data_IF_988387239873
#
_entry.id   IF_988387239873
#
_cell.length_a   1.000
_cell.length_b   1.000
_cell.length_c   1.000
_cell.angle_alpha   90.00
_cell.angle_beta   90.00
_cell.angle_gamma   90.00
#
_symmetry.space_group_name_H-M   'P 1'
#
loop_
_entity.id
_entity.type
_entity.pdbx_description
1 polymer ?
#
# COMPACT_ATOMS: atom_id res chain seq x y z
N UNK A 1 -8.77 32.69 -8.27
CA UNK A 1 -8.17 33.76 -6.89
C UNK A 1 -6.91 33.91 -7.58
N UNK A 2 -6.05 34.49 -7.30
CA UNK A 2 -4.75 35.15 -7.78
C UNK A 2 -3.66 34.35 -7.06
N UNK A 3 -2.26 34.65 -7.39
CA UNK A 3 -0.98 33.80 -6.51
C UNK A 3 -0.56 34.64 -4.92
N UNK A 4 -1.47 35.64 -4.65
CA UNK A 4 -1.08 35.73 -3.28
C UNK A 4 -1.91 35.04 -2.60
N UNK A 5 -3.45 35.06 -2.86
CA UNK A 5 -4.45 34.07 -2.11
C UNK A 5 -3.72 32.32 -1.98
N UNK A 6 -3.12 32.31 -2.93
CA UNK A 6 -2.86 30.28 -3.09
C UNK A 6 -1.63 30.02 -2.48
N UNK A 7 -0.77 31.49 -2.98
CA UNK A 7 0.48 31.61 -1.69
C UNK A 7 -0.15 31.50 0.14
N UNK A 8 -0.62 32.11 0.16
CA UNK A 8 -1.33 32.21 1.16
C UNK A 8 -1.88 30.89 1.76
N UNK A 9 -2.85 30.06 1.29
CA UNK A 9 -3.63 29.17 0.94
C UNK A 9 -2.09 27.61 1.95
N UNK A 10 -1.81 27.78 0.49
CA UNK A 10 -0.22 26.86 0.55
C UNK A 10 0.45 26.85 1.89
N UNK A 11 0.58 28.43 2.35
CA UNK A 11 1.63 28.49 3.57
C UNK A 11 0.71 28.02 4.54
N UNK A 12 -0.77 28.43 5.05
CA UNK A 12 -1.01 28.08 6.44
C UNK A 12 -1.29 26.17 6.19
N UNK A 13 -1.66 26.12 5.41
CA UNK A 13 -1.56 24.36 5.36
C UNK A 13 -0.42 23.76 5.50
N UNK A 14 0.42 23.84 4.87
CA UNK A 14 2.14 22.94 5.34
C UNK A 14 2.61 23.87 6.68
N UNK A 15 1.61 24.59 7.68
CA UNK A 15 1.95 25.25 8.60
C UNK A 15 2.67 25.89 8.82
N UNK A 16 3.28 26.93 8.04
CA UNK A 16 4.57 27.93 7.60
C UNK A 16 3.89 28.69 8.41
N UNK A 17 4.53 29.72 8.55
CA UNK A 17 4.64 31.21 9.30
C UNK A 17 5.86 31.80 8.06
N UNK A 18 5.27 33.31 7.36
CA UNK A 18 5.55 34.52 6.80
C UNK A 18 7.02 33.97 6.51
N UNK A 19 7.73 34.16 8.27
CA UNK A 19 9.31 34.29 8.89
C UNK A 19 9.40 32.63 7.84
N UNK A 20 9.44 31.22 7.86
CA UNK A 20 9.91 30.16 7.74
C UNK A 20 9.80 30.21 6.33
N UNK A 21 8.51 30.93 5.70
CA UNK A 21 8.76 30.66 4.45
C UNK A 21 10.33 31.74 3.68
N UNK A 22 9.97 33.05 4.40
CA UNK A 22 11.21 33.97 3.79
C UNK A 22 12.55 33.63 4.50
N UNK A 23 13.07 32.45 5.02
CA UNK A 23 13.89 32.07 5.78
C UNK A 23 14.66 31.10 4.57
N UNK A 24 13.44 29.94 4.07
CA UNK A 24 13.75 28.69 2.74
C UNK A 24 14.16 29.57 1.71
N UNK A 25 13.69 30.86 1.46
CA UNK A 25 13.75 31.35 0.50
C UNK A 25 14.79 32.48 -0.26
N UNK A 26 15.51 32.25 1.30
CA UNK A 26 16.48 33.35 1.32
C UNK A 26 16.09 34.80 1.17
N UNK A 27 15.11 35.51 1.37
CA UNK A 27 14.49 36.79 1.09
C UNK A 27 13.49 37.55 2.59
N UNK A 28 13.60 38.53 2.59
CA UNK A 28 12.56 39.39 4.00
C UNK A 28 11.28 38.78 4.07
N UNK A 29 11.16 38.76 5.61
CA UNK A 29 9.97 38.50 5.54
C UNK A 29 8.37 39.23 4.95
N UNK A 30 9.43 40.36 4.90
CA UNK A 30 8.44 41.97 4.05
C UNK A 30 8.34 41.14 2.81
N UNK A 31 8.82 40.85 1.86
CA UNK A 31 8.91 40.42 1.18
C UNK A 31 7.82 39.35 0.54
N UNK A 32 7.71 37.93 1.32
CA UNK A 32 6.71 37.08 1.38
C UNK A 32 5.09 38.10 2.12
N UNK A 33 5.16 38.78 3.30
CA UNK A 33 4.22 39.24 3.11
C UNK A 33 3.44 40.68 2.16
N UNK A 34 4.28 40.98 1.13
CA UNK A 34 3.73 42.18 -0.29
C UNK A 34 3.27 40.54 -0.82
N UNK A 35 3.68 39.87 -1.06
CA UNK A 35 3.23 38.74 -1.85
C UNK A 35 2.27 37.99 -1.51
N UNK A 36 2.02 37.80 -0.39
CA UNK A 36 0.17 37.64 -0.13
C UNK A 36 -0.39 38.30 -0.06
N UNK A 37 -0.12 39.90 0.14
CA UNK A 37 -0.72 40.72 0.21
C UNK A 37 -1.17 41.50 -1.41
N UNK A 38 -0.91 41.13 -2.19
CA UNK A 38 -1.01 41.43 -3.52
C UNK A 38 0.15 42.27 -4.06
N UNK A 39 0.75 43.17 -3.11
CA UNK A 39 1.20 44.14 -3.28
C UNK A 39 2.65 44.20 -4.32
N UNK A 40 3.33 42.84 -4.28
CA UNK A 40 4.12 42.56 -5.31
C UNK A 40 4.48 41.12 -5.87
N UNK A 41 4.89 40.74 -6.94
CA UNK A 41 5.12 39.54 -7.56
C UNK A 41 6.37 38.88 -7.29
N UNK A 42 6.52 37.86 -6.61
CA UNK A 42 7.72 37.01 -6.72
C UNK A 42 8.42 36.73 -8.10
N UNK A 43 10.26 37.03 -8.07
CA UNK A 43 10.52 36.47 -9.75
C UNK A 43 10.97 35.12 -9.75
N UNK A 44 10.86 34.96 -11.06
CA UNK A 44 10.72 33.33 -11.32
C UNK A 44 11.34 32.36 -10.52
N UNK A 45 12.82 32.66 -10.16
CA UNK A 45 13.43 31.92 -9.32
C UNK A 45 12.59 31.14 -7.96
N UNK A 46 11.89 32.59 -7.08
CA UNK A 46 11.23 32.49 -6.15
C UNK A 46 10.28 31.47 -6.44
N UNK A 47 9.82 31.83 -7.72
CA UNK A 47 8.41 31.08 -8.22
C UNK A 47 8.43 29.45 -8.29
N UNK A 48 9.97 28.74 -8.85
CA UNK A 48 10.32 27.54 -9.06
C UNK A 48 10.76 27.03 -7.37
N UNK A 49 11.48 28.06 -6.60
CA UNK A 49 11.85 27.65 -5.53
C UNK A 49 10.07 26.75 -4.60
N UNK A 50 9.14 28.09 -4.61
CA UNK A 50 7.69 28.05 -4.00
C UNK A 50 6.83 26.90 -4.43
N UNK A 51 7.13 26.23 -5.85
CA UNK A 51 6.74 25.23 -6.25
C UNK A 51 7.34 24.03 -6.14
N UNK A 52 8.74 23.63 -5.68
CA UNK A 52 9.18 22.97 -5.01
C UNK A 52 9.08 22.66 -4.19
N UNK A 53 9.24 23.74 -3.16
CA UNK A 53 8.48 23.76 -1.54
C UNK A 53 6.97 23.00 -1.39
N UNK A 54 6.71 23.33 -2.32
CA UNK A 54 4.55 23.03 -1.51
C UNK A 54 4.69 22.24 -2.73
N UNK A 55 5.57 21.39 -3.44
CA UNK A 55 5.26 20.54 -4.25
C UNK A 55 3.89 20.41 -5.22
N UNK A 56 3.84 21.57 -6.17
CA UNK A 56 2.69 22.22 -7.07
C UNK A 56 3.23 22.70 -7.98
N UNK A 57 2.29 22.46 -9.09
CA UNK A 57 2.70 23.10 -10.75
C UNK A 57 2.84 24.80 -10.09
N UNK A 58 3.87 25.30 -10.89
CA UNK A 58 3.60 26.63 -11.05
C UNK A 58 2.66 27.90 -11.96
N UNK A 59 1.77 26.28 -12.98
CA UNK A 59 0.33 27.14 -13.26
C UNK A 59 -0.92 26.90 -12.20
N UNK A 60 -0.91 26.34 -11.04
CA UNK A 60 -1.40 26.39 -9.94
C UNK A 60 -1.18 27.07 -9.22
N UNK A 61 0.13 26.98 -8.83
CA UNK A 61 0.47 28.29 -7.72
C UNK A 61 0.36 30.17 -8.54
N UNK A 62 -0.24 30.02 -9.96
CA UNK A 62 0.19 31.56 -10.47
C UNK A 62 -1.30 31.78 -10.73
N UNK A 63 -1.87 30.61 -11.70
CA UNK A 63 -3.24 30.93 -12.31
C UNK A 63 -4.40 30.25 -11.93
N UNK A 64 -4.22 29.18 -11.20
CA UNK A 64 -5.29 27.81 -10.59
C UNK A 64 -5.55 28.72 -9.89
N UNK A 65 -6.87 27.87 -8.99
CA UNK A 65 -7.21 28.13 -7.47
C UNK A 65 -6.86 26.96 -6.63
N UNK A 66 -5.33 26.98 -6.51
CA UNK A 66 -4.84 26.22 -5.62
C UNK A 66 -5.74 25.39 -4.65
N UNK A 67 -6.89 26.16 -4.22
CA UNK A 67 -7.63 25.29 -3.04
C UNK A 67 -8.74 24.34 -3.48
N UNK A 68 -9.22 24.84 -4.94
CA UNK A 68 -10.00 23.77 -5.58
C UNK A 68 -8.91 22.89 -6.01
N UNK A 69 -8.03 22.86 -6.70
CA UNK A 69 -7.50 21.92 -7.47
C UNK A 69 -6.79 20.52 -6.02
N UNK A 70 -6.10 21.31 -4.88
CA UNK A 70 -5.84 20.66 -3.78
C UNK A 70 -6.89 19.63 -3.63
N UNK A 71 -8.40 20.43 -2.96
CA UNK A 71 -9.20 19.60 -2.61
C UNK A 71 -9.79 18.23 -3.92
N UNK A 72 -9.89 18.57 -4.92
CA UNK A 72 -10.20 17.48 -6.18
C UNK A 72 -9.04 16.51 -5.59
N UNK A 73 -7.66 16.88 -6.12
CA UNK A 73 -6.33 16.02 -6.28
C UNK A 73 -6.53 15.21 -4.33
N UNK A 74 -6.55 15.85 -3.08
CA UNK A 74 -7.03 14.96 -2.43
C UNK A 74 -7.78 14.11 -2.32
N UNK A 75 -8.80 14.75 -2.59
CA UNK A 75 -10.90 13.73 -2.95
C UNK A 75 -10.37 12.57 -3.48
N UNK A 76 -9.61 12.60 -4.72
CA UNK A 76 -9.59 11.47 -6.01
C UNK A 76 -8.59 10.80 -5.37
N UNK A 77 -7.54 11.18 -4.76
CA UNK A 77 -5.88 10.01 -4.33
C UNK A 77 -6.76 9.89 -2.52
N UNK A 78 -7.28 10.09 -2.05
CA UNK A 78 -8.45 9.54 -0.47
C UNK A 78 -9.15 8.35 -0.89
N UNK A 79 -10.01 8.58 -2.02
CA UNK A 79 -11.11 7.78 -2.55
C UNK A 79 -10.36 6.87 -3.12
N UNK A 80 -9.63 6.49 -4.00
CA UNK A 80 -8.44 5.94 -5.12
C UNK A 80 -7.91 4.63 -3.63
N UNK A 81 -7.40 5.57 -3.14
CA UNK A 81 -6.29 5.24 -1.92
C UNK A 81 -7.71 3.88 -1.10
N UNK A 82 -8.32 4.56 -0.54
CA UNK A 82 -9.73 3.61 0.32
C UNK A 82 -10.18 2.66 -0.48
N UNK A 83 -10.65 3.10 -1.71
CA UNK A 83 -10.89 1.72 -2.53
C UNK A 83 -10.31 0.54 -3.05
N UNK A 84 -9.16 1.05 -2.81
CA UNK A 84 -8.07 0.13 -3.12
C UNK A 84 -7.36 -0.63 -1.70
N UNK A 85 -7.55 0.21 -1.10
CA UNK A 85 -7.34 -0.75 0.39
C UNK A 85 -8.80 -1.93 0.87
N UNK A 86 -9.78 -1.16 0.62
CA UNK A 86 -11.03 -2.18 0.83
C UNK A 86 -11.20 -3.48 -0.03
N UNK A 87 -10.52 -3.17 -1.31
CA UNK A 87 -10.69 -4.41 -2.00
C UNK A 87 -9.49 -5.34 -1.80
N UNK A 88 -8.51 -4.85 -1.69
CA UNK A 88 -6.96 -5.80 -1.13
C UNK A 88 -7.31 -6.26 0.17
N UNK A 89 -8.68 -5.80 1.18
CA UNK A 89 -8.78 -6.30 2.57
C UNK A 89 -9.43 -7.44 1.33
N UNK A 90 -10.89 -7.09 0.82
CA UNK A 90 -12.09 -7.82 0.67
C UNK A 90 -11.19 -9.31 0.01
N UNK A 91 -10.10 -8.91 -0.72
CA UNK A 91 -9.88 -10.34 -1.69
C UNK A 91 -8.62 -11.37 -0.58
N UNK A 92 -8.00 -10.63 0.50
CA UNK A 92 -7.57 -11.88 1.05
C UNK A 92 -8.26 -11.94 2.49
N UNK A 93 -9.49 -11.19 2.54
CA UNK A 93 -10.49 -11.71 3.25
C UNK A 93 -11.25 -12.63 2.50
N UNK A 94 -11.88 -12.87 1.57
CA UNK A 94 -12.86 -14.17 0.35
C UNK A 94 -11.70 -15.07 0.61
N UNK A 95 -10.44 -14.90 0.60
CA UNK A 95 -9.66 -16.17 0.24
C UNK A 95 -9.74 -16.86 1.58
N UNK A 96 -8.95 -16.16 3.11
CA UNK A 96 -9.20 -16.79 4.53
C UNK A 96 -10.59 -17.77 4.80
N UNK A 97 -11.76 -16.78 4.20
CA UNK A 97 -13.20 -16.88 4.61
C UNK A 97 -13.50 -18.07 3.66
N UNK A 98 -13.01 -18.66 2.71
CA UNK A 98 -12.92 -19.21 1.75
C UNK A 98 -12.31 -20.90 2.47
N UNK A 99 -11.09 -20.83 3.07
CA UNK A 99 -10.46 -21.76 3.91
C UNK A 99 -11.37 -22.30 5.03
N UNK A 100 -12.09 -20.87 5.50
CA UNK A 100 -12.92 -21.25 7.04
C UNK A 100 -13.94 -22.12 6.74
N UNK A 101 -14.75 -21.52 5.36
CA UNK A 101 -15.55 -22.48 5.05
C UNK A 101 -15.37 -24.08 4.43
N UNK A 102 -14.47 -24.16 4.01
CA UNK A 102 -13.73 -25.34 3.51
C UNK A 102 -13.56 -26.22 4.66
N UNK A 103 -13.02 -26.19 5.70
CA UNK A 103 -12.68 -26.52 6.82
C UNK A 103 -13.97 -26.90 7.40
N UNK A 104 -15.24 -26.45 7.67
CA UNK A 104 -16.74 -25.76 8.25
C UNK A 104 -17.24 -26.93 7.56
N UNK A 105 -17.00 -27.12 6.07
CA UNK A 105 -18.28 -28.30 5.52
C UNK A 105 -17.41 -29.56 5.74
N UNK A 106 -16.11 -29.52 5.56
CA UNK A 106 -15.25 -30.73 6.21
C UNK A 106 -15.27 -30.99 7.23
N UNK A 107 -15.82 -30.29 8.30
CA UNK A 107 -16.56 -30.49 9.77
C UNK A 107 -17.39 -30.95 9.48
N UNK A 108 -18.33 -30.92 8.46
CA UNK A 108 -19.95 -31.65 8.88
C UNK A 108 -19.83 -32.78 7.67
N UNK A 109 -18.76 -33.85 7.46
CA UNK A 109 -18.47 -34.50 6.29
C UNK A 109 -19.08 -34.49 4.92
N UNK A 110 -18.97 -33.26 4.43
CA UNK A 110 -19.48 -32.42 3.26
C UNK A 110 -18.52 -33.10 2.07
N UNK A 111 -19.10 -34.11 0.81
CA UNK A 111 -17.73 -34.57 -0.08
C UNK A 111 -16.55 -33.70 -0.51
N UNK A 112 -15.25 -34.22 -0.32
CA UNK A 112 -14.04 -33.40 -0.49
C UNK A 112 -14.58 -32.78 -1.83
N UNK A 113 -14.63 -33.13 -2.99
CA UNK A 113 -15.00 -32.83 -4.41
C UNK A 113 -15.71 -31.40 -4.29
N UNK A 114 -17.18 -31.47 -3.37
CA UNK A 114 -17.80 -30.28 -3.40
C UNK A 114 -17.08 -28.99 -2.37
N UNK A 115 -16.54 -29.36 -1.54
CA UNK A 115 -15.36 -28.38 -0.73
C UNK A 115 -14.57 -27.98 -1.81
N UNK A 116 -13.83 -28.51 -2.17
CA UNK A 116 -12.99 -28.18 -3.50
C UNK A 116 -13.55 -27.28 -4.68
N UNK A 117 -14.87 -27.54 -5.14
CA UNK A 117 -15.35 -26.60 -5.88
C UNK A 117 -15.74 -25.63 -5.80
N UNK A 118 -16.28 -25.35 -4.44
CA UNK A 118 -17.05 -23.90 -3.56
C UNK A 118 -15.11 -23.22 -3.32
N UNK A 119 -14.37 -23.92 -2.58
CA UNK A 119 -13.11 -22.94 -2.37
C UNK A 119 -12.57 -22.09 -3.47
N UNK A 120 -12.49 -22.76 -4.63
CA UNK A 120 -12.14 -22.57 -5.76
C UNK A 120 -12.74 -21.08 -6.47
N UNK A 121 -14.46 -21.26 -5.73
CA UNK A 121 -15.44 -19.81 -6.43
C UNK A 121 -14.34 -18.59 -5.52
N UNK A 122 -13.89 -19.05 -4.39
CA UNK A 122 -13.83 -17.71 -3.36
C UNK A 122 -12.52 -17.36 -4.63
N UNK A 123 -11.43 -18.44 -4.64
CA UNK A 123 -10.15 -17.99 -4.95
C UNK A 123 -10.29 -17.38 -6.49
N UNK A 124 -11.07 -17.96 -7.26
CA UNK A 124 -11.11 -17.05 -8.66
C UNK A 124 -12.36 -15.32 -8.29
N UNK A 125 -12.81 -15.47 -7.32
CA UNK A 125 -13.29 -13.88 -6.94
C UNK A 125 -12.59 -13.11 -6.12
N UNK A 126 -11.29 -13.83 -5.43
CA UNK A 126 -10.54 -12.97 -5.20
C UNK A 126 -9.60 -12.55 -6.31
N UNK A 127 -9.01 -13.36 -7.10
CA UNK A 127 -7.92 -12.99 -7.89
C UNK A 127 -8.36 -12.27 -9.42
N UNK A 128 -9.68 -11.72 -9.15
CA UNK A 128 -10.91 -11.24 -9.91
C UNK A 128 -10.36 -9.69 -9.41
N UNK A 129 -11.06 -9.57 -8.11
CA UNK A 129 -10.60 -8.62 -7.06
C UNK A 129 -9.19 -8.20 -7.22
N UNK A 130 -7.84 -8.84 -7.25
CA UNK A 130 -6.73 -8.42 -7.37
C UNK A 130 -5.90 -7.81 -8.41
N UNK A 131 -6.90 -8.47 -9.69
CA UNK A 131 -6.07 -8.04 -10.60
C UNK A 131 -7.24 -6.83 -11.13
N UNK A 132 -8.25 -6.19 -11.19
CA UNK A 132 -9.06 -5.67 -11.53
C UNK A 132 -8.33 -4.32 -10.61
N UNK A 133 -8.19 -4.42 -9.54
CA UNK A 133 -7.76 -2.78 -8.68
C UNK A 133 -6.32 -2.89 -8.79
N UNK A 134 -5.65 -3.75 -8.79
CA UNK A 134 -4.21 -3.74 -9.67
C UNK A 134 -4.38 -3.44 -10.53
N UNK A 135 -4.59 -3.72 -11.70
CA UNK A 135 -4.83 -2.70 -12.65
C UNK A 135 -5.30 -1.23 -12.62
N UNK A 136 -5.85 -1.01 -11.66
CA UNK A 136 -6.80 0.35 -11.71
C UNK A 136 -5.62 1.07 -10.76
N UNK A 137 -5.07 0.79 -9.86
CA UNK A 137 -4.14 0.85 -8.82
C UNK A 137 -2.70 1.24 -9.60
N UNK A 138 -2.18 0.75 -10.61
CA UNK A 138 -1.13 0.64 -11.48
C UNK A 138 -1.15 1.74 -12.49
N UNK A 139 -2.80 2.07 -13.04
CA UNK A 139 -3.17 3.18 -14.15
C UNK A 139 -2.56 4.70 -12.99
N UNK A 140 -3.49 4.43 -11.76
CA UNK A 140 -3.35 5.65 -10.80
C UNK A 140 -2.29 6.32 -10.30
N UNK A 141 -0.74 5.24 -10.37
CA UNK A 141 0.16 5.47 -9.86
C UNK A 141 0.97 6.06 -11.11
N UNK A 142 0.39 5.43 -12.16
CA UNK A 142 1.30 6.44 -13.58
C UNK A 142 1.03 7.27 -13.96
N UNK A 143 -0.49 7.79 -13.52
CA UNK A 143 -1.02 9.24 -13.98
C UNK A 143 -1.01 10.03 -12.35
N UNK A 144 -0.49 9.64 -11.34
CA UNK A 144 -0.08 10.43 -10.39
C UNK A 144 1.21 10.25 -9.88
N UNK A 145 2.15 9.98 -10.34
CA UNK A 145 3.90 9.26 -9.85
C UNK A 145 3.96 10.35 -8.31
N UNK A 146 4.02 11.84 -8.60
CA UNK A 146 4.01 12.84 -7.18
C UNK A 146 2.65 13.01 -6.70
N UNK A 147 2.19 13.03 -5.11
CA UNK A 147 0.84 13.61 -5.09
C UNK A 147 1.42 14.88 -3.72
N UNK A 148 0.98 15.53 -4.10
CA UNK A 148 1.61 16.69 -2.45
C UNK A 148 0.89 16.23 -1.47
N UNK A 149 1.24 16.81 -0.31
CA UNK A 149 1.11 16.61 1.22
C UNK A 149 -0.58 16.93 1.33
N UNK A 150 -1.20 15.42 1.07
CA UNK A 150 -2.45 15.92 1.16
C UNK A 150 -3.02 15.38 2.55
N UNK A 151 -2.27 14.58 3.54
CA UNK A 151 -2.72 14.81 4.92
C UNK A 151 -1.90 16.00 6.33
N UNK A 152 -2.53 16.39 7.31
CA UNK A 152 -1.99 16.99 8.03
C UNK A 152 -1.36 16.27 8.83
N UNK A 153 0.08 17.01 9.56
CA UNK A 153 0.35 16.08 10.53
C UNK A 153 -0.34 15.91 12.02
N UNK A 154 -1.74 16.34 12.18
CA UNK A 154 -2.56 15.75 13.17
C UNK A 154 -3.34 15.29 12.58
N UNK A 155 -3.78 14.52 11.76
CA UNK A 155 -4.37 13.45 10.78
C UNK A 155 -3.44 12.20 10.62
N UNK A 156 -2.28 12.33 10.72
CA UNK A 156 -1.47 11.52 10.56
C UNK A 156 -1.15 10.75 12.07
N UNK A 157 -1.16 11.93 12.45
CA UNK A 157 -1.02 11.06 14.41
C UNK A 157 -2.15 10.75 14.77
N UNK A 158 -3.03 11.29 14.45
CA UNK A 158 -4.35 10.73 14.94
C UNK A 158 -4.60 9.29 14.47
N UNK A 159 -4.43 9.22 12.92
CA UNK A 159 -4.30 7.75 12.25
C UNK A 159 -3.41 7.18 13.25
N UNK A 160 -1.74 7.35 13.30
CA UNK A 160 -0.97 6.62 14.17
C UNK A 160 -1.62 5.62 15.14
N UNK A 161 -2.05 6.69 16.29
CA UNK A 161 -2.82 5.82 17.40
C UNK A 161 -3.60 5.00 17.04
N UNK A 162 -5.01 5.21 15.69
CA UNK A 162 -5.85 4.04 14.99
C UNK A 162 -4.93 3.13 14.96
N UNK A 163 -3.77 2.82 14.05
CA UNK A 163 -3.52 2.13 13.58
C UNK A 163 -2.97 1.01 14.61
N UNK A 164 -2.10 2.02 15.61
CA UNK A 164 -1.48 0.73 16.85
C UNK A 164 -2.70 0.47 17.53
N UNK A 165 -3.63 0.84 17.51
CA UNK A 165 -4.77 -0.01 18.34
C UNK A 165 -5.29 -1.38 17.46
N UNK A 166 -5.98 -0.97 16.02
CA UNK A 166 -5.90 -1.69 15.30
C UNK A 166 -5.22 -3.14 15.27
N UNK A 167 -3.63 -2.72 14.94
CA UNK A 167 -2.86 -3.70 15.40
C UNK A 167 -2.89 -4.41 16.90
N UNK A 168 -2.99 -3.77 17.92
CA UNK A 168 -3.17 -4.70 18.50
C UNK A 168 -4.41 -5.47 18.84
N UNK A 169 -5.20 -4.68 18.37
CA UNK A 169 -6.92 -5.47 18.22
C UNK A 169 -6.68 -7.15 17.59
N UNK A 170 -6.17 -6.86 16.25
CA UNK A 170 -5.87 -7.97 15.19
C UNK A 170 -4.86 -9.09 15.76
N UNK A 171 -3.81 -8.22 16.08
CA UNK A 171 -3.21 -9.79 17.02
C UNK A 171 -3.60 -10.08 18.54
N UNK A 172 -4.04 -9.46 18.88
CA UNK A 172 -5.06 -10.19 20.17
C UNK A 172 -5.89 -10.86 19.87
N UNK A 173 -7.03 -10.77 18.76
CA UNK A 173 -8.02 -11.76 17.95
C UNK A 173 -7.19 -13.06 17.35
N UNK A 174 -5.96 -12.98 16.93
CA UNK A 174 -5.17 -14.00 16.20
C UNK A 174 -4.83 -15.09 18.44
N UNK A 175 -4.33 -14.26 19.15
CA UNK A 175 -4.23 -15.37 20.14
C UNK A 175 -5.17 -15.87 21.05
N UNK A 176 -6.87 -15.12 20.97
CA UNK A 176 -8.17 -15.70 20.81
C UNK A 176 -8.57 -17.04 20.35
N UNK A 177 -8.07 -16.96 18.72
CA UNK A 177 -8.42 -17.86 18.15
C UNK A 177 -7.56 -19.07 18.32
N UNK A 178 -6.31 -19.09 18.64
CA UNK A 178 -4.59 -20.00 19.04
C UNK A 178 -5.59 -20.59 20.75
N UNK A 179 -5.93 -19.38 21.35
CA UNK A 179 -6.72 -19.59 22.99
C UNK A 179 -7.63 -21.02 22.23
N UNK A 180 -8.30 -20.55 21.35
CA UNK A 180 -9.74 -20.82 21.42
C UNK A 180 -9.48 -23.03 20.60
N UNK A 181 -8.73 -22.79 19.73
CA UNK A 181 -8.17 -23.81 18.87
C UNK A 181 -7.32 -25.05 20.58
N UNK A 182 -6.20 -24.55 21.41
CA UNK A 182 -6.03 -25.32 22.26
C UNK A 182 -7.06 -25.66 23.65
N UNK A 183 -8.16 -24.92 23.54
CA UNK A 183 -8.96 -24.82 24.37
C UNK A 183 -9.86 -26.50 23.93
N UNK A 184 -10.37 -26.36 22.56
CA UNK A 184 -11.04 -27.43 21.87
C UNK A 184 -10.18 -28.47 22.05
N UNK A 185 -8.87 -28.46 21.66
CA UNK A 185 -8.22 -29.52 22.03
C UNK A 185 -8.36 -30.94 22.80
N UNK A 186 -9.03 -32.05 22.55
CA UNK A 186 -9.54 -33.08 23.22
C UNK A 186 -10.97 -33.61 23.86
N UNK A 187 -11.50 -32.06 23.54
CA UNK A 187 -12.95 -32.33 23.46
C UNK A 187 -13.82 -32.91 22.70
N UNK A 188 -14.42 -34.05 23.38
CA UNK A 188 -15.22 -34.49 22.76
C UNK A 188 -16.31 -34.24 21.80
N UNK A 189 -16.68 -34.04 20.65
CA UNK A 189 -17.40 -33.49 19.60
C UNK A 189 -18.95 -34.21 19.51
N UNK A 190 -19.63 -33.58 18.91
CA UNK A 190 -21.16 -34.64 18.58
C UNK A 190 -20.68 -34.85 17.29
N UNK A 191 -21.27 -36.40 17.00
CA UNK A 191 -21.18 -36.70 16.06
C UNK A 191 -21.09 -36.77 14.29
N UNK A 192 -22.02 -35.32 14.58
CA UNK A 192 -22.46 -34.78 13.53
C UNK A 192 -21.50 -34.20 13.02
N UNK A 193 -19.99 -33.82 13.68
CA UNK A 193 -18.85 -32.97 13.92
C UNK A 193 -17.24 -33.56 13.87
N UNK A 194 -16.16 -32.70 13.13
CA UNK A 194 -14.97 -34.31 13.60
C UNK A 194 -14.37 -32.52 13.55
N UNK A 195 -13.32 -32.57 14.07
CA UNK A 195 -11.72 -31.51 14.18
C UNK A 195 -11.74 -30.62 13.29
N UNK A 196 -11.90 -30.90 11.60
CA UNK A 196 -12.16 -30.01 11.19
C UNK A 196 -13.09 -28.82 10.70
N UNK A 197 -14.47 -28.83 12.03
CA UNK A 197 -15.53 -27.93 11.75
C UNK A 197 -14.85 -27.14 13.26
N UNK A 198 -13.59 -27.06 14.01
CA UNK A 198 -13.04 -26.71 15.57
C UNK A 198 -12.22 -25.66 14.15
N UNK A 199 -11.51 -25.98 13.24
CA UNK A 199 -10.26 -25.71 12.51
C UNK A 199 -11.27 -24.85 11.45
N UNK A 200 -12.00 -24.62 11.25
CA UNK A 200 -12.92 -23.65 10.55
C UNK A 200 -13.55 -22.68 11.43
N UNK A 201 -14.33 -22.83 12.78
CA UNK A 201 -14.23 -21.92 13.59
C UNK A 201 -13.11 -20.85 13.95
N UNK A 202 -12.02 -21.69 13.64
CA UNK A 202 -10.84 -20.73 13.93
C UNK A 202 -10.37 -20.00 13.09
N UNK A 203 -10.45 -20.34 11.86
CA UNK A 203 -10.02 -19.96 10.34
C UNK A 203 -11.01 -18.40 10.67
N UNK A 204 -12.42 -18.72 11.01
CA UNK A 204 -12.82 -17.56 11.11
C UNK A 204 -12.56 -16.59 12.15
N UNK A 205 -11.95 -16.67 13.09
CA UNK A 205 -11.46 -15.80 14.07
C UNK A 205 -9.77 -15.56 13.39
N UNK A 206 -9.27 -16.08 12.77
CA UNK A 206 -7.91 -15.40 11.63
C UNK A 206 -8.58 -14.55 10.93
N UNK A 207 -9.50 -14.65 9.47
CA UNK A 207 -10.25 -14.21 8.92
C UNK A 207 -10.35 -13.23 8.62
N UNK A 208 -11.21 -12.57 10.72
CA UNK A 208 -11.46 -11.28 11.21
C UNK A 208 -10.23 -10.44 11.56
N UNK A 209 -9.33 -11.14 12.09
CA UNK A 209 -8.00 -10.62 12.58
C UNK A 209 -7.34 -10.12 11.79
N UNK A 210 -6.59 -11.22 10.39
CA UNK A 210 -5.89 -10.87 9.32
C UNK A 210 -6.66 -9.75 8.65
N UNK A 211 -7.93 -9.45 8.22
CA UNK A 211 -8.61 -8.69 7.43
C UNK A 211 -8.26 -7.60 8.18
N UNK A 212 -8.34 -6.94 9.21
CA UNK A 212 -8.09 -6.45 9.99
C UNK A 212 -6.66 -5.20 10.03
N UNK A 213 -5.56 -6.25 10.29
CA UNK A 213 -4.31 -6.28 10.08
C UNK A 213 -3.76 -5.44 8.76
N UNK A 214 -4.59 -6.24 7.86
CA UNK A 214 -4.28 -5.85 6.24
C UNK A 214 -4.88 -4.89 5.91
N UNK A 215 -5.87 -4.27 6.54
CA UNK A 215 -6.87 -3.34 6.31
C UNK A 215 -5.93 -2.13 6.97
N UNK A 216 -5.09 -2.17 8.08
CA UNK A 216 -4.19 -1.27 8.73
C UNK A 216 -3.03 -1.17 8.05
N UNK A 217 -2.53 -1.87 7.28
CA UNK A 217 -1.40 -2.37 6.95
C UNK A 217 -1.52 -1.30 5.55
N UNK A 218 -2.87 -0.89 4.78
CA UNK A 218 -3.15 -0.42 3.85
C UNK A 218 -3.20 0.77 3.98
N UNK A 219 -4.27 0.96 4.72
CA UNK A 219 -4.15 2.39 4.99
C UNK A 219 -3.25 3.25 5.74
N UNK A 220 -1.90 2.63 6.57
CA UNK A 220 -0.46 3.04 6.40
C UNK A 220 0.01 3.25 5.41
N UNK A 221 -0.25 2.64 4.57
CA UNK A 221 0.10 3.09 3.13
C UNK A 221 -0.18 4.43 2.42
N UNK A 222 -1.38 4.44 2.94
CA UNK A 222 -2.22 5.61 2.33
C UNK A 222 -1.86 7.02 2.98
N UNK A 223 -2.04 6.89 4.72
CA UNK A 223 -1.42 8.37 5.01
C UNK A 223 0.46 8.67 4.98
N UNK A 224 1.16 7.85 4.48
CA UNK A 224 2.53 7.88 3.69
C UNK A 224 2.55 8.26 2.77
N UNK A 225 2.60 9.38 2.49
CA UNK A 225 2.84 10.52 0.96
C UNK A 225 3.96 10.12 0.27
N UNK A 226 5.42 10.27 1.67
CA UNK A 226 6.26 9.92 1.35
C UNK A 226 6.70 8.54 0.68
N UNK A 227 6.73 7.83 1.42
CA UNK A 227 6.62 6.51 0.82
C UNK A 227 5.91 6.13 -0.85
N UNK A 228 4.82 6.93 -0.45
CA UNK A 228 4.02 7.08 -2.13
C UNK A 228 4.96 7.39 -2.97
N UNK A 229 5.38 8.31 -2.99
CA UNK A 229 6.38 9.74 -4.09
C UNK A 229 7.26 8.91 -3.99
N UNK A 230 8.00 8.06 -3.14
CA UNK A 230 9.12 7.36 -2.82
C UNK A 230 9.17 6.28 -3.95
N UNK A 231 8.20 5.65 -3.38
CA UNK A 231 7.71 4.36 -4.53
C UNK A 231 7.31 4.16 -5.86
N UNK A 232 7.07 5.40 -6.02
CA UNK A 232 6.43 5.91 -7.53
C UNK A 232 7.21 7.24 -8.22
N UNK A 233 8.55 7.14 -7.66
CA UNK A 233 9.04 8.37 -8.69
C UNK A 233 10.21 7.35 -9.46
N UNK A 234 10.27 7.75 -10.68
CA UNK A 234 11.28 7.23 -11.43
C UNK A 234 12.28 7.77 -11.22
N UNK A 235 13.14 6.91 -10.51
CA UNK A 235 14.26 6.70 -10.53
C UNK A 235 15.12 6.03 -11.14
N UNK A 236 16.62 6.67 -12.10
CA UNK A 236 17.11 5.70 -12.50
C UNK A 236 17.65 4.61 -12.11
N UNK A 237 18.09 4.09 -10.58
CA UNK A 237 18.57 2.89 -10.07
C UNK A 237 17.35 2.29 -9.85
N UNK A 238 16.41 2.87 -9.76
CA UNK A 238 14.92 1.65 -9.40
C UNK A 238 14.68 1.17 -10.92
N UNK A 239 14.56 1.87 -12.42
CA UNK A 239 14.60 1.26 -13.09
C UNK A 239 15.88 0.24 -13.62
N UNK A 240 16.98 0.36 -13.14
CA UNK A 240 17.76 -0.34 -13.18
C UNK A 240 18.07 -1.63 -12.56
N UNK A 241 17.26 -1.22 -11.27
CA UNK A 241 17.47 -2.71 -10.33
C UNK A 241 15.90 -3.42 -10.92
N UNK A 242 14.73 -3.16 -11.80
CA UNK A 242 13.92 -3.96 -11.96
C UNK A 242 14.60 -4.38 -13.63
N UNK A 243 15.14 -3.87 -14.14
CA UNK A 243 15.71 -4.54 -15.52
C UNK A 243 16.80 -5.68 -14.60
N UNK A 244 17.59 -5.41 -13.92
CA UNK A 244 18.29 -6.57 -13.50
C UNK A 244 18.25 -7.83 -12.82
N UNK A 245 16.84 -7.56 -12.00
CA UNK A 245 16.04 -8.67 -10.91
C UNK A 245 15.30 -9.43 -12.13
N UNK A 246 14.73 -8.68 -13.35
CA UNK A 246 14.16 -9.22 -14.35
C UNK A 246 15.01 -10.41 -15.32
N UNK A 247 15.99 -9.93 -15.39
CA UNK A 247 17.49 -10.60 -16.01
C UNK A 247 17.35 -12.35 -15.08
N UNK A 248 17.45 -11.63 -13.70
CA UNK A 248 17.90 -13.16 -12.91
C UNK A 248 16.46 -14.02 -13.03
N UNK A 249 15.52 -13.04 -13.05
CA UNK A 249 14.51 -14.33 -12.91
C UNK A 249 14.16 -15.07 -14.22
N UNK A 250 14.51 -14.58 -15.38
CA UNK A 250 14.23 -15.25 -16.67
C UNK A 250 15.23 -15.82 -16.86
N UNK A 251 16.39 -15.69 -15.93
CA UNK A 251 17.89 -17.01 -16.11
C UNK A 251 17.06 -18.01 -15.27
N UNK A 252 16.36 -17.80 -14.20
CA UNK A 252 16.37 -18.60 -13.25
C UNK A 252 15.13 -19.90 -14.20
N UNK A 253 14.41 -18.84 -14.37
CA UNK A 253 13.02 -19.63 -15.34
C UNK A 253 13.77 -20.43 -16.36
N UNK A 254 14.77 -19.86 -17.31
CA UNK A 254 15.62 -20.92 -18.28
C UNK A 254 16.07 -22.28 -17.61
N UNK A 255 17.06 -21.83 -16.20
CA UNK A 255 17.61 -23.33 -15.96
C UNK A 255 16.63 -23.99 -15.38
N UNK A 256 15.46 -23.89 -14.41
CA UNK A 256 14.05 -24.96 -14.13
C UNK A 256 13.38 -24.99 -14.91
N UNK A 257 13.34 -24.36 -16.61
CA UNK A 257 13.15 -25.47 -17.84
C UNK A 257 13.66 -26.05 -18.44
N UNK A 258 15.04 -26.02 -18.59
CA UNK A 258 16.28 -26.61 -18.74
C UNK A 258 16.34 -27.90 -17.78
N UNK A 259 16.56 -28.07 -16.74
CA UNK A 259 16.99 -28.80 -15.55
C UNK A 259 15.42 -29.82 -15.88
N UNK A 260 14.54 -29.72 -15.74
CA UNK A 260 12.96 -30.03 -16.05
C UNK A 260 13.01 -31.05 -17.45
N UNK A 261 12.96 -30.05 -18.23
CA UNK A 261 12.93 -30.95 -19.54
C UNK A 261 14.18 -32.08 -20.46
N UNK A 262 15.49 -31.16 -19.81
CA UNK A 262 16.83 -31.93 -20.59
C UNK A 262 16.82 -33.10 -19.50
N UNK A 263 17.23 -32.69 -17.92
CA UNK A 263 17.60 -33.77 -17.19
C UNK A 263 16.95 -34.41 -16.49
N UNK A 264 15.24 -34.38 -16.75
CA UNK A 264 14.35 -34.42 -16.00
C UNK A 264 13.98 -34.01 -14.39
N UNK A 265 14.84 -33.35 -13.48
CA UNK A 265 15.27 -33.17 -12.48
C UNK A 265 14.22 -32.30 -12.00
N UNK A 266 13.14 -32.15 -12.11
CA UNK A 266 11.63 -31.29 -11.28
C UNK A 266 12.09 -31.06 -10.17
N UNK A 267 12.50 -32.51 -9.36
CA UNK A 267 12.73 -32.19 -7.88
C UNK A 267 13.61 -31.03 -7.13
N UNK A 268 14.72 -30.92 -8.33
CA UNK A 268 15.66 -30.07 -8.02
C UNK A 268 15.92 -28.55 -8.47
N UNK A 269 15.13 -28.67 -9.42
CA UNK A 269 15.41 -27.62 -10.52
C UNK A 269 14.71 -26.41 -9.93
N UNK A 270 13.39 -26.47 -9.29
CA UNK A 270 12.87 -25.73 -8.33
C UNK A 270 13.67 -24.44 -7.44
N UNK A 271 14.91 -25.18 -6.82
CA UNK A 271 16.03 -24.17 -6.32
C UNK A 271 16.33 -22.97 -6.85
N UNK A 272 16.04 -23.14 -8.00
CA UNK A 272 16.87 -21.78 -9.32
C UNK A 272 15.85 -20.48 -9.24
N UNK A 273 14.91 -20.78 -8.22
CA UNK A 273 13.68 -19.72 -8.07
C UNK A 273 14.27 -19.04 -6.43
N UNK A 274 14.08 -19.60 -5.54
CA UNK A 274 15.24 -19.37 -3.70
C UNK A 274 16.55 -18.31 -4.53
N UNK A 275 17.29 -18.92 -5.04
CA UNK A 275 18.84 -18.41 -5.60
C UNK A 275 18.22 -17.24 -6.01
N UNK A 276 17.41 -17.07 -7.59
CA UNK A 276 17.45 -16.04 -8.21
C UNK A 276 16.60 -14.75 -7.21
N UNK A 277 15.61 -15.09 -6.35
CA UNK A 277 15.38 -14.24 -5.07
C UNK A 277 16.08 -13.52 -4.21
N UNK A 278 17.04 -14.75 -3.74
CA UNK A 278 18.37 -14.27 -2.95
C UNK A 278 19.44 -12.95 -3.84
N UNK A 279 19.87 -12.93 -5.15
CA UNK A 279 20.57 -12.21 -6.19
C UNK A 279 19.90 -11.13 -6.24
N UNK A 280 18.37 -11.08 -6.81
CA UNK A 280 17.22 -10.10 -6.48
C UNK A 280 18.09 -9.46 -5.67
N UNK A 281 17.34 -9.77 -4.09
CA UNK A 281 17.81 -8.78 -2.85
C UNK A 281 19.48 -8.17 -2.67
N UNK A 282 19.94 -9.32 -2.95
CA UNK A 282 21.64 -8.32 -3.04
C UNK A 282 21.62 -7.49 -3.86
N UNK A 283 21.09 -7.31 -5.08
CA UNK A 283 21.24 -6.07 -6.05
C UNK A 283 20.17 -5.15 -5.60
N UNK A 284 19.28 -5.20 -5.12
CA UNK A 284 18.42 -4.00 -4.64
C UNK A 284 19.29 -3.27 -3.81
N UNK A 285 19.81 -4.27 -2.40
CA UNK A 285 20.70 -3.60 -1.36
C UNK A 285 22.30 -2.85 -1.64
N UNK A 286 22.83 -3.21 -3.15
CA UNK A 286 23.68 -2.68 -3.53
C UNK A 286 23.42 -1.09 -3.96
N UNK A 287 22.33 -1.41 -4.80
CA UNK A 287 21.93 -0.16 -5.78
C UNK A 287 21.27 1.12 -4.71
N UNK A 288 20.35 0.50 -3.30
CA UNK A 288 20.21 1.52 -2.63
C UNK A 288 21.31 2.48 -1.96
N UNK A 289 22.30 1.65 -1.53
CA UNK A 289 23.70 1.82 -0.75
C UNK A 289 24.36 3.13 -1.61
N UNK A 290 23.95 3.84 -3.07
CA UNK A 290 24.64 4.64 -3.81
C UNK A 290 23.67 5.68 -3.35
N UNK A 291 22.38 5.92 -3.06
CA UNK A 291 21.53 6.99 -2.24
C UNK A 291 21.93 7.69 -0.81
N UNK A 292 23.22 7.38 -0.47
CA UNK A 292 23.80 7.92 0.99
C UNK A 292 24.70 8.94 0.45
#
# INVERSE_FOLDING_TARGET
>A
MGFAENLQFMRQKKGYTQEQIAEQLQVSRQSVSKWESGGSFPEMDKLLQLSELFQCSMDVLVQGDARASYVEEHEEYDRHMNEYSRAVTSGVGLLLFGTAVYELLSGVYVAEKLCDMLFMFFVVAAVLIFVVQGMKHSAFTKKYPVVGNVYTDKETDAFQKRYITMCAAGIGLLFCGFIFELGMDGVALPPRFNEEAVHGVFMLIVTAAVSLLVYAGMQKKKYSIYEYNDDNMPGEAKRLMGRICGSIMMAAAIVFLLGGFLANAWNVSWVAFPVGGILCGIVSTLLVKERK
#
